data_IF_559435669254
#
_entry.id   IF_559435669254
#
_cell.length_a   1.000
_cell.length_b   1.000
_cell.length_c   1.000
_cell.angle_alpha   90.00
_cell.angle_beta   90.00
_cell.angle_gamma   90.00
#
_symmetry.space_group_name_H-M   'P 1'
#
loop_
_entity.id
_entity.type
_entity.pdbx_description
1 polymer ?
#
# COMPACT_ATOMS: atom_id res chain seq x y z
N UNK A 1 13.70 13.06 -30.51
CA UNK A 1 14.35 12.10 -31.34
C UNK A 1 15.14 11.91 -29.57
N UNK A 2 15.59 12.69 -29.00
CA UNK A 2 16.35 12.27 -27.66
C UNK A 2 14.86 11.83 -26.99
N UNK A 3 13.57 12.32 -26.56
CA UNK A 3 12.60 12.29 -25.80
C UNK A 3 11.99 10.56 -25.67
N UNK A 4 12.38 10.40 -27.31
CA UNK A 4 11.49 9.14 -27.54
C UNK A 4 12.85 7.71 -26.68
N UNK A 5 13.78 8.10 -26.42
CA UNK A 5 15.25 7.40 -26.20
C UNK A 5 14.98 7.27 -24.66
N UNK A 6 14.86 8.41 -23.77
CA UNK A 6 14.50 9.02 -22.79
C UNK A 6 13.28 7.20 -22.23
N UNK A 7 11.95 8.01 -22.72
CA UNK A 7 10.80 7.31 -22.91
C UNK A 7 11.33 5.79 -22.68
N UNK A 8 11.88 5.17 -23.75
CA UNK A 8 11.80 3.82 -24.03
C UNK A 8 12.64 3.16 -22.66
N UNK A 9 13.93 3.68 -22.49
CA UNK A 9 14.50 3.51 -21.59
C UNK A 9 13.85 3.66 -20.05
N UNK A 10 13.19 4.38 -19.95
CA UNK A 10 12.23 4.27 -18.72
C UNK A 10 11.34 3.24 -18.46
N UNK A 11 10.61 3.15 -19.40
CA UNK A 11 9.65 1.59 -19.61
C UNK A 11 10.44 0.26 -19.52
N UNK A 12 11.17 -0.04 -20.03
CA UNK A 12 12.45 -1.02 -20.16
C UNK A 12 13.05 -0.90 -18.28
N UNK A 13 13.37 0.35 -17.62
CA UNK A 13 13.42 0.32 -16.35
C UNK A 13 12.52 -0.07 -15.71
N UNK A 14 11.60 0.19 -15.60
CA UNK A 14 9.94 -0.06 -15.20
C UNK A 14 9.91 -1.43 -15.32
N UNK A 15 10.03 -1.82 -16.31
CA UNK A 15 9.50 -3.89 -16.43
C UNK A 15 10.49 -4.47 -15.79
N UNK A 16 11.83 -3.82 -15.73
CA UNK A 16 12.53 -5.00 -15.11
C UNK A 16 12.44 -4.73 -13.87
N UNK A 17 12.28 -3.81 -12.85
CA UNK A 17 12.10 -3.71 -11.55
C UNK A 17 10.81 -4.35 -11.28
N UNK A 18 9.76 -4.02 -12.10
CA UNK A 18 8.63 -5.32 -11.93
C UNK A 18 8.44 -6.71 -12.01
N UNK A 19 9.79 -7.56 -12.71
CA UNK A 19 10.03 -8.27 -13.07
C UNK A 19 10.98 -8.73 -11.55
N UNK A 20 11.46 -8.02 -11.09
CA UNK A 20 12.46 -8.31 -10.11
C UNK A 20 11.43 -8.34 -8.84
N UNK A 21 10.35 -7.46 -8.72
CA UNK A 21 9.36 -7.45 -7.31
C UNK A 21 9.00 -8.66 -7.59
N UNK A 22 7.95 -8.78 -8.56
CA UNK A 22 7.44 -10.35 -8.60
C UNK A 22 8.37 -11.43 -7.92
N UNK A 23 8.83 -11.76 -8.83
CA UNK A 23 9.96 -12.89 -8.40
C UNK A 23 10.49 -12.99 -6.77
N UNK A 24 10.71 -11.41 -5.83
CA UNK A 24 10.56 -11.57 -5.03
C UNK A 24 9.12 -12.08 -4.14
N UNK A 25 8.56 -11.52 -4.22
CA UNK A 25 7.07 -11.76 -3.49
C UNK A 25 6.79 -13.10 -4.02
N UNK A 26 7.06 -13.66 -4.80
CA UNK A 26 6.96 -15.48 -5.13
C UNK A 26 8.09 -16.24 -4.76
N UNK A 27 9.11 -15.88 -4.53
CA UNK A 27 10.53 -16.54 -3.51
C UNK A 27 9.50 -16.73 -1.86
N UNK A 28 9.00 -15.61 -1.43
CA UNK A 28 8.87 -15.03 0.09
C UNK A 28 7.64 -15.30 0.45
N UNK A 29 6.78 -15.88 -0.65
CA UNK A 29 4.88 -16.14 -0.49
C UNK A 29 4.74 -17.47 -0.53
N UNK A 30 3.91 -18.33 -0.01
CA UNK A 30 3.28 -19.61 -0.69
C UNK A 30 2.15 -19.37 -1.84
N UNK A 31 2.65 -19.76 -3.16
CA UNK A 31 1.21 -19.50 -3.91
C UNK A 31 0.15 -20.20 -3.79
N UNK A 32 -0.12 -20.77 -3.09
CA UNK A 32 -1.51 -21.88 -3.26
C UNK A 32 -2.29 -20.40 -2.24
N UNK A 33 -1.75 -20.40 -0.81
CA UNK A 33 -2.03 -19.43 0.02
C UNK A 33 -2.33 -17.75 -0.59
N UNK A 34 -1.18 -17.26 -1.10
CA UNK A 34 -1.41 -15.76 -2.11
C UNK A 34 -2.34 -15.83 -3.06
N UNK A 35 -2.65 -17.48 -4.04
CA UNK A 35 -3.88 -17.48 -4.49
C UNK A 35 -5.39 -17.39 -4.04
N UNK A 36 -5.53 -17.46 -3.01
CA UNK A 36 -6.47 -18.01 -1.74
C UNK A 36 -6.86 -16.27 -0.82
N UNK A 37 -5.56 -15.69 -0.91
CA UNK A 37 -6.25 -14.58 -0.24
C UNK A 37 -6.13 -13.72 -1.53
N UNK A 38 -6.04 -13.83 -2.66
CA UNK A 38 -6.28 -12.91 -4.12
C UNK A 38 -7.67 -13.17 -4.02
N UNK A 39 -8.04 -14.30 -4.27
CA UNK A 39 -9.53 -14.32 -4.62
C UNK A 39 -10.37 -14.40 -3.15
N UNK A 40 -9.79 -13.86 -1.90
CA UNK A 40 -11.01 -14.10 -0.97
C UNK A 40 -11.48 -12.55 -1.08
N UNK A 41 -12.87 -12.43 -0.59
CA UNK A 41 -13.54 -11.18 -0.65
C UNK A 41 -13.54 -10.65 0.54
N UNK A 42 -13.30 -9.07 0.23
CA UNK A 42 -12.90 -8.16 1.43
C UNK A 42 -14.39 -7.51 2.55
N UNK A 43 -15.40 -8.73 1.49
CA UNK A 43 -16.49 -8.39 3.04
C UNK A 43 -16.34 -9.83 3.77
N UNK A 44 -15.85 -10.86 3.04
CA UNK A 44 -15.08 -11.44 3.97
C UNK A 44 -14.27 -11.80 4.97
N UNK A 45 -13.44 -10.85 4.63
CA UNK A 45 -12.41 -10.67 5.43
C UNK A 45 -12.05 -9.81 6.37
N UNK A 46 -13.17 -8.49 6.25
CA UNK A 46 -12.97 -7.33 6.95
C UNK A 46 -13.72 -7.96 8.65
N UNK A 47 -12.87 -7.36 9.45
CA UNK A 47 -13.59 -7.90 11.19
C UNK A 47 -12.55 -9.47 11.41
N UNK A 48 -11.43 -9.84 10.45
CA UNK A 48 -11.01 -11.30 10.71
C UNK A 48 -9.33 -10.79 11.09
N UNK A 49 -8.95 -11.53 11.55
CA UNK A 49 -7.35 -11.86 11.15
C UNK A 49 -6.56 -11.63 9.74
N UNK A 50 -7.32 -12.01 8.99
CA UNK A 50 -7.29 -12.36 7.23
C UNK A 50 -7.35 -11.09 7.02
N UNK A 51 -7.94 -9.75 7.08
CA UNK A 51 -8.07 -8.50 6.05
C UNK A 51 -6.63 -7.69 5.84
N UNK A 52 -5.78 -7.82 6.44
CA UNK A 52 -4.47 -7.37 6.70
C UNK A 52 -3.93 -8.19 5.33
N UNK A 53 -3.49 -9.42 5.60
CA UNK A 53 -2.96 -10.89 4.58
C UNK A 53 -3.91 -10.27 2.98
N UNK A 54 -5.12 -10.26 3.15
CA UNK A 54 -5.88 -9.91 1.85
C UNK A 54 -5.63 -8.90 0.99
N UNK A 55 -5.86 -7.65 1.98
CA UNK A 55 -5.13 -6.37 0.76
C UNK A 55 -3.24 -6.71 0.31
N UNK A 56 -2.72 -6.88 1.57
CA UNK A 56 -1.31 -7.56 0.56
C UNK A 56 -1.22 -8.18 -0.50
N UNK A 57 -2.45 -8.52 -0.54
CA UNK A 57 -1.83 -9.88 -1.82
C UNK A 57 -2.62 -8.72 -3.58
N UNK A 58 -3.48 -8.29 -2.64
CA UNK A 58 -3.59 -6.82 -4.09
C UNK A 58 -3.08 -6.34 -4.43
N UNK A 59 -1.99 -5.94 -3.80
CA UNK A 59 -0.48 -4.76 -3.57
C UNK A 59 0.48 -5.23 -4.69
N UNK A 60 1.22 -4.52 -5.70
CA UNK A 60 1.88 -4.83 -6.43
C UNK A 60 3.12 -5.02 -6.59
N UNK A 61 4.27 -4.39 -6.86
CA UNK A 61 5.49 -3.84 -6.91
C UNK A 61 5.81 -3.10 -5.44
N UNK A 62 4.66 -2.44 -4.77
CA UNK A 62 5.12 -2.01 -3.40
C UNK A 62 4.71 -2.07 -2.39
N UNK A 63 4.07 -4.12 -2.47
CA UNK A 63 4.38 -5.07 -1.72
C UNK A 63 5.65 -5.82 -1.66
N UNK A 64 7.29 -6.15 -2.30
CA UNK A 64 7.91 -6.27 -2.29
C UNK A 64 8.74 -5.13 -1.49
N UNK A 65 8.54 -3.38 -1.33
CA UNK A 65 9.27 -2.67 -0.85
C UNK A 65 8.83 -2.51 0.70
N UNK A 66 7.85 -3.43 0.99
CA UNK A 66 7.53 -3.28 2.47
C UNK A 66 7.92 -4.73 2.92
N UNK A 67 7.47 -5.86 2.33
CA UNK A 67 8.24 -6.93 2.25
C UNK A 67 9.86 -6.84 3.02
N UNK A 68 9.92 -6.35 1.73
CA UNK A 68 11.73 -6.22 1.83
C UNK A 68 12.77 -5.19 2.66
N UNK A 69 11.57 -4.72 3.44
CA UNK A 69 12.50 -3.73 4.91
C UNK A 69 11.92 -4.29 5.98
N UNK A 70 10.54 -5.10 6.26
CA UNK A 70 10.10 -5.39 7.26
C UNK A 70 9.23 -4.72 7.75
N UNK A 71 8.94 -3.76 6.95
CA UNK A 71 7.15 -3.10 7.26
C UNK A 71 6.17 -4.18 7.08
N UNK A 72 5.30 -2.78 6.61
CA UNK A 72 3.36 -3.09 6.21
C UNK A 72 2.65 -2.48 6.31
N UNK A 73 1.06 -2.92 6.31
CA UNK A 73 0.18 -1.92 6.81
C UNK A 73 -0.66 -2.12 7.80
N UNK A 74 -0.94 -1.23 8.46
CA UNK A 74 -2.57 -2.34 9.42
C UNK A 74 -4.07 -1.30 8.71
N UNK A 75 -4.75 -1.76 9.41
CA UNK A 75 -6.12 -0.94 9.01
C UNK A 75 -6.41 -0.79 10.75
N UNK A 76 -6.68 0.96 10.58
CA UNK A 76 -6.68 1.50 11.55
C UNK A 76 -8.88 1.38 11.82
N UNK A 77 -9.42 2.08 10.70
CA UNK A 77 -10.82 1.78 10.59
C UNK A 77 -11.28 1.33 9.08
N UNK A 78 -12.35 0.46 8.94
CA UNK A 78 -13.18 0.80 7.80
C UNK A 78 -14.54 0.55 7.98
N UNK A 79 -15.29 1.42 6.72
CA UNK A 79 -16.61 1.70 7.26
C UNK A 79 -16.76 0.74 5.35
N UNK A 80 -18.13 0.34 5.30
CA UNK A 80 -18.96 -0.50 3.95
C UNK A 80 -19.54 0.62 3.44
N UNK A 81 -19.57 1.32 2.99
CA UNK A 81 -20.23 2.01 1.80
C UNK A 81 -21.17 1.35 0.19
N UNK A 82 -22.07 1.82 -0.04
CA UNK A 82 -22.62 1.56 -1.26
C UNK A 82 -22.09 1.08 -2.51
N UNK A 83 -21.14 1.57 -2.91
CA UNK A 83 -20.00 1.63 -3.73
C UNK A 83 -18.81 0.73 -3.37
N UNK A 84 -18.49 0.19 -2.11
CA UNK A 84 -17.53 -0.53 -2.00
C UNK A 84 -17.08 0.27 -0.05
N UNK A 85 -15.27 -0.56 0.01
CA UNK A 85 -14.86 -0.19 1.05
C UNK A 85 -14.02 1.13 1.04
N UNK A 86 -14.84 1.50 2.19
CA UNK A 86 -13.19 2.60 2.10
C UNK A 86 -12.76 2.65 3.70
N UNK A 87 -11.28 2.12 3.68
CA UNK A 87 -10.25 2.41 4.87
C UNK A 87 -9.18 3.74 5.16
N UNK A 88 -9.33 3.08 6.18
CA UNK A 88 -7.94 4.15 6.56
C UNK A 88 -7.45 2.97 7.49
N UNK A 89 -5.73 3.23 6.63
CA UNK A 89 -4.67 2.25 6.73
C UNK A 89 -3.78 3.30 7.44
N UNK A 90 -2.89 2.38 8.40
CA UNK A 90 -1.74 2.71 9.02
C UNK A 90 -0.48 2.24 8.32
N UNK A 91 1.02 2.64 8.43
CA UNK A 91 2.14 1.82 8.48
C UNK A 91 2.69 1.42 9.52
N UNK A 92 2.89 0.12 9.72
CA UNK A 92 4.23 -0.83 10.35
C UNK A 92 5.62 -1.24 9.79
N UNK A 93 6.38 -1.53 10.86
CA UNK A 93 7.50 -1.58 10.76
C UNK A 93 8.61 -0.36 10.38
N UNK A 94 9.71 -1.22 9.79
CA UNK A 94 10.45 -0.23 9.18
C UNK A 94 9.63 0.77 8.12
N UNK A 95 8.50 0.46 7.33
CA UNK A 95 8.11 1.76 6.78
C UNK A 95 8.15 2.79 7.86
N UNK A 96 8.09 2.94 9.22
CA UNK A 96 7.79 4.22 10.25
C UNK A 96 9.44 4.97 9.96
N UNK A 97 10.38 3.65 10.01
CA UNK A 97 11.52 4.32 10.82
C UNK A 97 12.63 5.11 9.36
N UNK A 98 12.07 4.45 8.68
CA UNK A 98 12.92 4.99 7.44
C UNK A 98 12.35 6.25 6.42
N UNK A 99 11.57 6.56 6.93
CA UNK A 99 10.39 7.34 6.36
C UNK A 99 9.56 6.59 5.11
N UNK A 100 8.18 7.12 5.22
CA UNK A 100 7.57 6.09 4.40
C UNK A 100 7.75 6.88 3.01
N UNK A 101 8.68 6.45 1.80
CA UNK A 101 8.56 7.25 0.64
C UNK A 101 7.09 7.37 0.00
N UNK A 102 7.09 9.14 -0.44
CA UNK A 102 5.81 9.34 -0.57
C UNK A 102 5.15 8.52 -1.95
N UNK A 103 5.84 8.14 -2.96
CA UNK A 103 5.46 6.86 -3.75
C UNK A 103 4.84 6.01 -3.34
N UNK A 104 5.56 5.56 -1.99
CA UNK A 104 4.74 4.06 -1.23
C UNK A 104 3.49 3.91 -1.03
N UNK A 105 3.27 5.28 -0.20
CA UNK A 105 1.83 5.68 -0.16
C UNK A 105 1.08 5.44 -0.97
N UNK A 106 1.43 6.41 -2.13
CA UNK A 106 0.45 6.30 -3.58
C UNK A 106 0.33 5.62 -4.15
N UNK A 107 1.40 4.13 -4.04
CA UNK A 107 1.39 3.16 -4.51
C UNK A 107 0.20 2.30 -4.03
N UNK A 108 0.71 2.17 -2.43
CA UNK A 108 -0.25 1.66 -1.76
C UNK A 108 -2.28 2.15 -2.11
N UNK A 109 -2.33 3.17 -1.83
CA UNK A 109 -3.54 3.96 -2.69
C UNK A 109 -4.04 3.40 -3.75
N UNK A 110 -3.52 3.43 -4.56
CA UNK A 110 -3.57 3.17 -6.21
C UNK A 110 -3.81 1.50 -6.49
N UNK A 111 -2.45 0.70 -5.85
CA UNK A 111 -2.93 -0.89 -5.95
C UNK A 111 -4.13 -1.10 -5.56
N UNK A 112 -4.75 -0.52 -3.98
CA UNK A 112 -6.10 -1.38 -3.31
C UNK A 112 -6.70 -0.62 -4.05
N UNK A 113 -6.85 0.69 -4.88
CA UNK A 113 -8.29 1.56 -5.11
C UNK A 113 -8.31 0.85 -6.59
N UNK A 114 -7.60 0.14 -7.21
CA UNK A 114 -7.91 -0.21 -8.38
C UNK A 114 -9.00 -1.84 -8.30
N UNK A 115 -8.49 -2.39 -7.27
CA UNK A 115 -10.02 -3.46 -6.78
C UNK A 115 -11.17 -2.34 -6.59
N UNK A 116 -12.27 -3.85 -6.67
CA UNK A 116 -13.44 -3.45 -7.52
C UNK A 116 -14.51 -3.30 -6.28
N UNK A 117 -13.87 -4.06 -5.04
CA UNK A 117 -14.44 -4.19 -3.47
C UNK A 117 -13.93 -2.69 -3.00
N UNK A 118 -12.97 -1.90 -3.19
CA UNK A 118 -12.40 -1.10 -2.40
C UNK A 118 -13.01 0.52 -3.45
N UNK A 119 -13.73 1.59 -2.70
CA UNK A 119 -14.13 2.58 -2.84
C UNK A 119 -13.08 4.01 -2.44
N UNK A 120 -11.99 3.84 -1.43
CA UNK A 120 -11.17 4.83 -1.19
C UNK A 120 -9.90 4.00 -0.57
N UNK A 121 -8.85 4.68 -0.22
CA UNK A 121 -8.03 4.52 0.73
C UNK A 121 -7.13 5.81 1.30
N UNK A 122 -7.20 6.19 2.30
CA UNK A 122 -7.50 6.90 3.21
C UNK A 122 -5.98 6.19 4.44
N UNK A 123 -4.82 7.49 4.87
CA UNK A 123 -4.01 7.02 6.08
C UNK A 123 -3.83 7.39 7.26
N UNK A 124 -4.07 7.06 8.10
CA UNK A 124 -4.22 8.27 9.27
C UNK A 124 -3.24 9.07 9.62
N UNK A 125 -3.64 10.15 10.42
CA UNK A 125 -3.11 10.76 10.44
C UNK A 125 -2.20 11.15 11.53
N UNK A 126 -2.03 9.55 12.43
CA UNK A 126 -1.16 9.43 13.72
C UNK A 126 0.12 8.89 13.33
N UNK A 127 -0.06 8.46 12.12
CA UNK A 127 1.24 8.29 10.99
C UNK A 127 2.08 9.82 11.00
N UNK A 128 1.91 10.79 10.38
CA UNK A 128 2.67 11.92 10.44
C UNK A 128 3.12 12.00 11.68
N UNK A 129 3.10 11.99 12.59
CA UNK A 129 3.47 11.73 14.47
C UNK A 129 4.78 11.00 14.37
N UNK A 130 5.06 10.25 13.34
CA UNK A 130 6.53 9.15 13.34
C UNK A 130 7.38 9.68 12.61
N UNK A 131 7.44 11.26 11.87
CA UNK A 131 8.14 11.66 11.47
C UNK A 131 8.84 12.89 12.08
N UNK A 132 9.59 13.51 11.95
CA UNK A 132 10.20 14.97 11.92
C UNK A 132 9.52 15.96 11.22
N UNK A 133 9.85 17.56 11.62
CA UNK A 133 8.66 18.16 10.99
C UNK A 133 8.81 17.97 9.11
N UNK A 134 10.65 18.01 8.77
CA UNK A 134 11.01 17.83 7.50
C UNK A 134 10.23 16.63 6.93
N UNK A 135 10.22 16.05 7.52
CA UNK A 135 9.53 14.39 6.92
C UNK A 135 8.08 14.60 6.68
N UNK A 136 7.49 15.22 7.56
CA UNK A 136 6.01 15.54 7.95
C UNK A 136 5.57 16.07 6.51
N UNK A 137 6.19 17.90 6.31
CA UNK A 137 6.35 18.71 4.82
C UNK A 137 6.11 17.74 3.85
N UNK A 138 7.14 16.83 3.68
CA UNK A 138 7.71 15.91 2.70
C UNK A 138 6.36 15.21 2.14
N UNK A 139 6.33 14.30 3.35
CA UNK A 139 5.09 13.58 3.03
C UNK A 139 3.88 14.16 2.32
N UNK A 140 3.22 15.49 3.45
CA UNK A 140 1.96 16.12 3.05
C UNK A 140 2.50 16.92 1.47
N UNK A 141 3.13 17.26 1.00
CA UNK A 141 3.51 17.45 -0.31
C UNK A 141 3.69 16.94 -1.23
N UNK A 142 4.50 15.47 -1.01
CA UNK A 142 4.76 14.58 -2.14
C UNK A 142 3.92 13.51 -2.01
N UNK A 143 3.18 13.09 -1.15
CA UNK A 143 2.68 11.72 -0.82
C UNK A 143 1.05 11.33 -1.59
N UNK A 144 0.53 12.37 -2.07
CA UNK A 144 -0.30 12.84 -3.14
C UNK A 144 -1.47 11.87 -2.24
N UNK A 145 -1.64 11.41 -0.77
CA UNK A 145 -2.80 11.37 -0.46
C UNK A 145 -3.34 11.57 0.86
N UNK A 146 -4.31 11.15 1.07
CA UNK A 146 -5.31 11.69 2.52
C UNK A 146 -5.01 11.18 3.43
N UNK A 147 -4.70 11.60 4.34
CA UNK A 147 -4.67 11.95 6.00
C UNK A 147 -6.01 12.26 6.62
N UNK A 148 -6.40 11.60 7.29
CA UNK A 148 -7.73 11.16 8.48
C UNK A 148 -7.47 11.07 9.72
N UNK A 149 -7.67 12.10 10.90
CA UNK A 149 -7.67 11.81 12.20
C UNK A 149 -8.67 10.32 12.44
N UNK A 150 -8.25 9.47 13.53
CA UNK A 150 -9.24 8.38 13.57
C UNK A 150 -8.94 8.64 15.15
N UNK A 151 -10.49 8.78 15.30
CA UNK A 151 -10.84 8.89 16.84
C UNK A 151 -10.04 7.55 17.59
N UNK A 152 -9.07 7.37 18.36
CA UNK A 152 -8.44 6.92 19.39
C UNK A 152 -9.89 6.21 20.55
N UNK A 153 -10.28 5.18 19.75
CA UNK A 153 -11.21 4.54 20.74
C UNK A 153 -11.42 5.38 22.03
N UNK A 154 -11.99 5.96 23.32
CA UNK A 154 -12.25 6.35 24.55
C UNK A 154 -12.50 4.85 25.12
#
# INVERSE_FOLDING_TARGET
>A
MDDDLVRAYALEAQKAMEEEAKRRIEEQTDAEEEERLRNTRIDEAVGTEHIVPVLLSRLGTVRAALDGHGGGIAVSEWKKQDEGFNFILDLTGACLSCGAAPGTLEGVRNDLEADSEISSIQFSSSLLDTFDDLGREFILAHGNVEFVDVPSGN
#
